data_IF_189512447273
#
_entry.id   IF_189512447273
#
_cell.length_a   1.000
_cell.length_b   1.000
_cell.length_c   1.000
_cell.angle_alpha   90.00
_cell.angle_beta   90.00
_cell.angle_gamma   90.00
#
_symmetry.space_group_name_H-M   'P 1'
#
loop_
_entity.id
_entity.type
_entity.pdbx_description
1 polymer ?
#
# COMPACT_ATOMS: atom_id res chain seq x y z
N UNK A 1 6.60 -0.62 12.73
CA UNK A 1 5.41 -0.99 12.93
C UNK A 1 4.59 -2.04 12.29
N UNK A 2 4.29 -1.29 10.82
CA UNK A 2 3.70 -2.03 9.47
C UNK A 2 4.43 -3.47 9.66
N UNK A 3 5.79 -4.37 10.05
CA UNK A 3 6.55 -4.95 9.73
C UNK A 3 5.61 -6.16 11.43
N UNK A 4 5.24 -5.83 12.07
CA UNK A 4 4.49 -7.16 12.81
C UNK A 4 3.75 -7.26 12.48
N UNK A 5 2.81 -6.75 11.01
CA UNK A 5 1.74 -7.70 10.42
C UNK A 5 1.85 -8.34 9.12
N UNK A 6 3.00 -8.52 9.14
CA UNK A 6 4.01 -9.51 7.79
C UNK A 6 3.22 -10.54 7.90
N UNK A 7 3.23 -11.38 7.00
CA UNK A 7 2.34 -13.05 6.75
C UNK A 7 1.15 -12.89 7.51
N UNK A 8 0.88 -12.07 7.82
CA UNK A 8 -0.65 -11.83 8.30
C UNK A 8 -1.68 -11.85 7.40
N UNK A 9 -2.91 -13.02 7.65
CA UNK A 9 -3.59 -13.01 6.24
C UNK A 9 -4.64 -11.78 5.29
N UNK A 10 -4.99 -11.89 4.36
CA UNK A 10 -5.57 -11.00 3.78
C UNK A 10 -7.12 -11.18 4.10
N UNK A 11 -7.80 -10.53 5.02
CA UNK A 11 -9.35 -10.50 5.08
C UNK A 11 -10.07 -9.43 4.63
N UNK A 12 -11.12 -9.06 3.92
CA UNK A 12 -12.22 -8.16 3.83
C UNK A 12 -12.47 -7.68 4.59
N UNK A 13 -11.84 -6.20 4.64
CA UNK A 13 -12.58 -5.59 6.05
C UNK A 13 -11.64 -6.26 7.50
N UNK A 14 -10.89 -6.43 7.53
CA UNK A 14 -10.39 -6.88 8.37
C UNK A 14 -9.12 -5.84 8.95
N UNK A 15 -8.87 -6.06 10.16
CA UNK A 15 -7.88 -4.98 10.58
C UNK A 15 -7.26 -5.09 11.56
N UNK A 16 -6.76 -6.68 11.86
CA UNK A 16 -6.21 -7.12 13.02
C UNK A 16 -4.90 -8.25 12.53
N UNK A 17 -4.02 -8.38 13.15
CA UNK A 17 -2.76 -8.92 13.18
C UNK A 17 -3.83 -10.68 12.36
N UNK A 18 -4.53 -11.31 12.88
CA UNK A 18 -5.24 -12.17 12.10
C UNK A 18 -6.06 -12.31 10.92
N UNK A 19 -6.35 -10.83 10.22
CA UNK A 19 -6.76 -10.52 9.25
C UNK A 19 -7.31 -9.11 8.85
N UNK A 20 -6.37 -8.62 8.00
CA UNK A 20 -6.56 -7.09 7.14
C UNK A 20 -6.87 -7.15 5.68
N UNK A 21 -7.52 -6.45 5.62
CA UNK A 21 -7.32 -5.93 4.22
C UNK A 21 -6.13 -4.71 3.61
N UNK A 22 -6.20 -4.12 2.27
CA UNK A 22 -4.87 -3.46 2.07
C UNK A 22 -4.83 -2.17 2.56
N UNK A 23 -6.32 -1.87 2.65
CA UNK A 23 -6.89 0.10 3.16
C UNK A 23 -6.91 -0.18 4.88
N UNK A 24 -7.14 -1.19 4.93
CA UNK A 24 -7.38 -1.18 6.27
C UNK A 24 -6.03 -1.87 7.51
N UNK A 25 -5.01 -2.27 6.67
CA UNK A 25 -3.33 -2.18 6.89
C UNK A 25 -2.64 -0.57 7.15
N UNK A 26 -2.92 -0.07 6.27
CA UNK A 26 -2.31 1.50 6.19
C UNK A 26 -3.29 2.18 6.83
N UNK A 27 -4.42 2.15 7.27
CA UNK A 27 -5.40 2.71 8.25
C UNK A 27 -4.71 2.60 9.65
N UNK A 28 -4.40 0.91 9.76
CA UNK A 28 -4.00 1.00 10.91
C UNK A 28 -2.68 1.57 11.40
N UNK A 29 -1.43 1.49 10.38
CA UNK A 29 -0.37 1.76 10.88
C UNK A 29 0.24 3.42 10.69
N UNK A 30 -0.66 4.12 10.22
CA UNK A 30 -0.41 5.61 10.09
C UNK A 30 -1.53 5.46 11.52
N UNK A 31 -2.62 5.20 11.88
CA UNK A 31 -3.27 5.27 13.22
C UNK A 31 -2.36 5.49 14.32
N UNK A 32 -1.60 4.33 14.46
CA UNK A 32 -0.38 3.88 15.79
C UNK A 32 0.28 5.34 15.74
N UNK A 33 0.84 5.87 14.26
CA UNK A 33 1.46 7.29 14.25
C UNK A 33 0.81 8.09 14.32
N UNK A 34 -0.39 8.48 14.60
CA UNK A 34 -1.34 9.34 14.93
C UNK A 34 -1.86 9.96 13.98
N UNK A 35 -1.99 9.70 13.18
CA UNK A 35 -2.74 10.14 11.78
C UNK A 35 -3.76 9.30 11.08
N UNK A 36 -5.00 9.97 10.90
CA UNK A 36 -6.42 9.17 10.36
C UNK A 36 -6.05 9.36 9.07
N UNK A 37 -6.42 8.11 8.54
CA UNK A 37 -6.42 7.89 7.13
C UNK A 37 -8.02 7.28 6.91
N UNK A 38 -8.80 7.78 5.99
CA UNK A 38 -9.53 6.94 5.26
C UNK A 38 -10.14 5.49 5.42
N UNK A 39 -11.27 4.71 5.28
CA UNK A 39 -11.55 3.70 5.28
C UNK A 39 -10.49 2.93 4.37
N UNK A 40 -11.12 3.52 3.10
CA UNK A 40 -10.83 2.06 1.53
C UNK A 40 -9.70 3.02 0.77
N UNK A 41 -9.41 2.05 0.20
CA UNK A 41 -7.82 3.07 -0.64
C UNK A 41 -8.44 3.55 -1.44
N UNK A 42 -9.51 3.85 -2.42
CA UNK A 42 -10.02 5.04 -3.15
C UNK A 42 -10.29 5.78 -2.27
N UNK A 43 -10.57 6.01 -1.20
CA UNK A 43 -10.95 7.18 0.04
C UNK A 43 -9.23 8.10 -0.02
N UNK A 44 -8.21 7.27 0.24
CA UNK A 44 -7.08 7.78 1.01
C UNK A 44 -6.56 7.97 -0.25
N UNK A 45 -6.67 7.66 -1.36
CA UNK A 45 -5.68 8.52 -2.56
C UNK A 45 -6.41 9.81 -2.77
N UNK A 46 -7.47 10.06 -1.85
CA UNK A 46 -7.89 11.61 -1.96
C UNK A 46 -7.17 12.47 -1.14
N UNK A 47 -6.35 11.92 -0.37
CA UNK A 47 -5.09 12.57 0.50
C UNK A 47 -4.37 12.68 0.50
N UNK A 48 -3.55 13.77 1.03
CA UNK A 48 -1.92 14.26 0.54
C UNK A 48 -1.57 14.56 -0.42
N UNK A 49 -0.40 14.85 -0.82
CA UNK A 49 0.04 15.58 -1.84
C UNK A 49 0.92 14.47 -2.90
N UNK A 50 0.08 14.46 -4.45
CA UNK A 50 0.29 13.75 -5.06
C UNK A 50 2.18 13.86 -5.44
N UNK A 51 2.67 12.47 -5.45
CA UNK A 51 4.40 13.03 -6.28
C UNK A 51 4.30 12.56 -7.89
N UNK A 52 5.32 13.01 -8.51
CA UNK A 52 5.39 13.12 -9.67
C UNK A 52 6.20 11.83 -10.42
N UNK A 53 7.02 11.19 -9.51
CA UNK A 53 8.02 9.79 -9.70
C UNK A 53 8.11 9.39 -8.62
N UNK A 54 8.60 8.53 -8.69
CA UNK A 54 8.65 7.13 -7.80
C UNK A 54 9.89 7.62 -7.01
N UNK A 55 10.82 8.19 -7.74
CA UNK A 55 12.02 8.67 -7.36
C UNK A 55 11.56 9.57 -5.79
N UNK A 56 10.90 10.70 -6.00
CA UNK A 56 10.71 11.23 -5.29
C UNK A 56 10.23 10.56 -3.37
N UNK A 57 9.72 9.20 -3.79
CA UNK A 57 9.38 8.89 -2.82
C UNK A 57 9.92 8.76 -1.71
N UNK A 58 9.29 8.53 -0.40
CA UNK A 58 10.12 8.33 0.75
C UNK A 58 9.59 7.02 2.17
N UNK A 59 10.10 6.45 2.68
CA UNK A 59 9.55 5.27 3.33
C UNK A 59 8.05 5.59 4.42
N UNK A 60 7.09 5.53 4.52
CA UNK A 60 6.56 5.82 4.77
C UNK A 60 5.10 6.44 4.00
N UNK A 61 5.32 6.56 2.60
CA UNK A 61 3.85 7.28 1.66
C UNK A 61 3.45 6.35 1.39
N UNK A 62 2.14 6.67 0.99
CA UNK A 62 0.72 5.63 0.33
C UNK A 62 1.67 5.58 -1.62
N UNK A 63 1.10 4.58 -1.90
CA UNK A 63 1.37 3.98 -2.86
C UNK A 63 0.05 2.91 -3.56
N UNK A 64 -0.28 3.86 -4.44
CA UNK A 64 -1.92 3.68 -5.26
C UNK A 64 -1.77 2.64 -6.36
N UNK A 65 -3.06 2.08 -6.50
CA UNK A 65 -3.34 1.04 -7.79
C UNK A 65 -4.06 0.82 -8.08
N UNK A 66 -4.22 0.88 -9.53
CA UNK A 66 -5.98 0.62 -9.93
C UNK A 66 -6.13 -0.68 -10.69
N UNK A 67 -7.32 -0.71 -11.46
CA UNK A 67 -7.52 -2.23 -12.22
C UNK A 67 -7.70 -1.28 -13.93
N UNK A 68 -8.07 -2.06 -14.62
CA UNK A 68 -8.12 -1.92 -15.87
C UNK A 68 -9.31 -1.02 -16.28
N UNK A 69 -9.54 -0.36 -15.51
CA UNK A 69 -11.29 0.20 -15.44
C UNK A 69 -10.64 1.77 -15.22
N UNK A 70 -9.46 1.67 -14.08
CA UNK A 70 -9.12 3.26 -13.84
C UNK A 70 -9.20 3.41 -12.12
N UNK A 71 -9.68 2.26 -11.68
CA UNK A 71 -10.57 2.63 -10.77
C UNK A 71 -9.50 2.31 -9.37
N UNK A 72 -9.14 2.60 -8.27
CA UNK A 72 -8.31 2.40 -7.52
C UNK A 72 -8.68 1.30 -6.63
N UNK A 73 -8.17 0.24 -6.40
CA UNK A 73 -8.58 -0.84 -5.80
C UNK A 73 -7.06 -1.37 -4.73
N UNK A 74 -6.34 -0.93 -4.66
CA UNK A 74 -4.80 -1.22 -3.76
C UNK A 74 -4.11 -0.22 -3.30
N UNK A 75 -3.75 -0.04 -1.97
CA UNK A 75 -2.62 0.29 -1.57
C UNK A 75 -1.60 -0.15 -1.00
N UNK A 76 -0.48 0.28 -0.81
CA UNK A 76 0.56 -0.79 0.45
C UNK A 76 1.40 0.92 0.51
N UNK A 77 1.91 0.62 1.86
CA UNK A 77 3.18 1.50 2.50
C UNK A 77 4.53 1.36 1.47
N UNK A 78 5.45 2.79 1.43
CA UNK A 78 6.45 2.51 0.81
C UNK A 78 7.58 2.65 1.79
N UNK A 79 8.39 1.37 1.29
CA UNK A 79 9.51 1.29 2.14
C UNK A 79 11.14 2.04 1.72
N UNK A 80 11.71 1.74 2.06
CA UNK A 80 13.37 2.45 1.61
C UNK A 80 13.32 1.43 0.59
N UNK A 81 14.32 2.30 -0.81
CA UNK A 81 15.15 1.08 -1.89
C UNK A 81 14.08 0.48 -2.64
N UNK A 82 12.83 1.55 -3.02
CA UNK A 82 11.86 0.75 -3.84
C UNK A 82 11.40 -0.56 -3.41
N UNK A 83 10.80 -0.64 -2.34
CA UNK A 83 10.10 -2.07 -1.65
C UNK A 83 9.04 -1.18 -0.93
N UNK A 84 7.78 -2.10 -1.34
CA UNK A 84 6.45 -1.71 -0.83
C UNK A 84 6.18 -2.67 0.40
N UNK A 85 5.60 -2.45 1.54
CA UNK A 85 4.71 -3.45 2.04
C UNK A 85 2.89 -3.08 1.96
N UNK A 86 2.49 -4.74 1.84
CA UNK A 86 1.26 -4.09 1.20
C UNK A 86 0.47 -5.84 1.45
N UNK A 87 -0.76 -5.44 1.45
CA UNK A 87 -1.84 -6.90 1.36
C UNK A 87 -2.05 -7.53 0.36
N UNK A 88 -1.47 -8.37 0.19
CA UNK A 88 -1.87 -9.57 -1.39
C UNK A 88 -2.12 -11.27 -1.11
N UNK A 89 -3.27 -11.35 -0.63
CA UNK A 89 -3.52 -12.71 0.21
C UNK A 89 -3.18 -13.09 1.78
N UNK A 90 -1.79 -12.13 1.63
CA UNK A 90 -1.20 -11.76 3.46
C UNK A 90 -0.34 -10.51 3.22
N UNK A 91 0.17 -10.20 4.63
CA UNK A 91 0.69 -8.82 4.50
C UNK A 91 2.18 -9.47 3.67
N UNK A 92 3.32 -8.67 2.66
CA UNK A 92 3.72 -8.82 2.00
C UNK A 92 5.28 -7.69 1.85
N UNK A 93 6.18 -7.88 1.56
CA UNK A 93 7.06 -6.81 0.95
C UNK A 93 7.61 -7.50 -0.60
N UNK A 94 7.45 -6.53 -1.24
CA UNK A 94 7.66 -6.92 -2.67
C UNK A 94 8.27 -5.33 -3.16
N UNK A 95 8.85 -5.79 -4.68
CA UNK A 95 9.12 -4.69 -4.81
C UNK A 95 8.28 -3.63 -5.75
N UNK A 96 8.79 -2.29 -5.96
CA UNK A 96 7.93 -1.59 -6.56
C UNK A 96 8.71 -0.75 -7.72
N UNK A 97 8.08 -0.60 -8.68
CA UNK A 97 8.84 0.23 -9.92
C UNK A 97 7.67 1.38 -10.82
N UNK A 98 7.82 1.42 -12.01
CA UNK A 98 7.00 2.66 -12.30
C UNK A 98 5.83 2.12 -13.22
N UNK A 99 5.62 0.73 -13.43
CA UNK A 99 4.47 -0.20 -13.65
C UNK A 99 3.75 -0.74 -12.73
N UNK A 100 4.67 -1.17 -11.15
CA UNK A 100 3.82 -1.47 -10.44
C UNK A 100 4.51 -2.14 -9.47
N UNK A 101 3.65 -3.35 -8.94
CA UNK A 101 4.31 -4.06 -7.83
C UNK A 101 5.21 -5.12 -8.00
N UNK A 102 6.24 -5.59 -8.62
CA UNK A 102 6.98 -6.99 -9.48
C UNK A 102 6.70 -7.92 -7.78
N UNK A 103 5.82 -8.69 -7.89
CA UNK A 103 6.03 -10.02 -6.84
C UNK A 103 6.97 -11.36 -7.27
N UNK A 104 8.25 -11.18 -6.36
CA UNK A 104 9.51 -12.41 -6.61
C UNK A 104 9.03 -13.54 -6.86
N UNK A 105 8.01 -13.92 -6.27
CA UNK A 105 7.71 -15.32 -6.30
C UNK A 105 6.70 -15.80 -7.35
N UNK A 106 5.73 -14.82 -7.74
CA UNK A 106 5.00 -14.97 -8.83
C UNK A 106 6.22 -14.59 -10.18
N UNK A 107 6.91 -13.93 -9.99
CA UNK A 107 7.82 -13.44 -10.76
C UNK A 107 7.32 -12.26 -12.23
N UNK A 108 5.74 -11.36 -11.58
CA UNK A 108 5.29 -10.97 -12.72
C UNK A 108 4.66 -9.35 -11.88
N UNK A 109 4.96 -8.31 -12.45
CA UNK A 109 3.51 -7.51 -12.00
C UNK A 109 2.39 -8.11 -11.54
N UNK A 110 2.18 -7.46 -10.17
CA UNK A 110 0.73 -7.88 -10.02
C UNK A 110 -0.55 -6.88 -9.65
N UNK A 111 0.62 -5.15 -9.76
CA UNK A 111 -0.26 -4.03 -9.09
C UNK A 111 -0.16 -3.31 -9.95
N UNK A 112 -1.04 -2.77 -10.91
CA UNK A 112 -0.21 -1.74 -11.44
C UNK A 112 -0.82 -0.10 -10.60
N UNK A 113 0.12 0.91 -10.82
CA UNK A 113 1.19 1.88 -10.49
C UNK A 113 -0.27 3.35 -10.89
N UNK A 114 -0.66 4.05 -9.93
CA UNK A 114 -1.50 4.78 -10.38
C UNK A 114 -1.01 5.99 -9.74
N UNK A 115 -0.51 5.96 -8.35
CA UNK A 115 0.02 7.29 -7.58
C UNK A 115 0.67 6.95 -6.78
N UNK A 116 1.53 7.92 -6.17
CA UNK A 116 2.19 7.81 -4.71
C UNK A 116 1.98 9.30 -4.07
N UNK A 117 1.24 9.18 -3.06
CA UNK A 117 1.12 9.83 -2.05
C UNK A 117 1.64 10.55 -1.04
N UNK A 118 2.30 11.84 -0.39
CA UNK A 118 2.86 12.12 0.66
C UNK A 118 1.85 12.24 1.75
N UNK A 119 1.53 11.94 2.26
CA UNK A 119 0.48 12.21 3.39
C UNK A 119 0.98 13.17 4.74
N UNK A 120 2.18 13.12 5.11
CA UNK A 120 3.09 13.66 5.99
C UNK A 120 3.66 14.54 5.66
#
# INVERSE_FOLDING_TARGET
MAVQYLNAPSIWGGKTPFGIDCSGFTQMVYMLNGYSLLRNSAQQATQGEALSFIEESEPGDLAFFDNAEGIITHVGLMMKDNYIIHVHGKVRIDRIDHSGIFNTELNRHTHQLRVIKKII
#
